data_IF_544110694818
#
_entry.id   IF_544110694818
#
_cell.length_a   1.000
_cell.length_b   1.000
_cell.length_c   1.000
_cell.angle_alpha   90.00
_cell.angle_beta   90.00
_cell.angle_gamma   90.00
#
_symmetry.space_group_name_H-M   'P 1'
#
loop_
_entity.id
_entity.type
_entity.pdbx_description
1 polymer ?
#
# COMPACT_ATOMS: atom_id res chain seq x y z
N UNK A 1 20.20 -11.68 5.92
CA UNK A 1 19.06 -10.54 5.93
C UNK A 1 17.93 -11.13 7.01
N UNK A 2 17.00 -10.60 6.65
CA UNK A 2 15.71 -10.65 7.99
C UNK A 2 14.41 -10.17 7.08
N UNK A 3 13.54 -10.43 7.55
CA UNK A 3 12.37 -10.42 7.26
C UNK A 3 11.38 -10.76 8.54
N UNK A 4 10.37 -9.76 8.52
CA UNK A 4 9.27 -9.64 9.64
C UNK A 4 8.09 -9.27 9.25
N UNK A 5 6.64 -9.74 9.34
CA UNK A 5 5.95 -9.27 8.56
C UNK A 5 4.48 -9.50 9.35
N UNK A 6 3.86 -8.03 9.57
CA UNK A 6 2.51 -8.40 10.23
C UNK A 6 1.30 -7.94 9.26
N UNK A 7 0.16 -8.46 9.30
CA UNK A 7 -0.98 -7.62 8.86
C UNK A 7 -2.51 -8.33 9.84
N UNK A 8 -3.17 -7.47 10.39
CA UNK A 8 -4.38 -7.29 11.35
C UNK A 8 -5.45 -6.43 10.64
N UNK A 9 -6.92 -7.38 10.57
CA UNK A 9 -7.74 -6.85 10.19
C UNK A 9 -8.17 -5.77 11.24
N UNK A 10 -8.85 -4.33 10.49
CA UNK A 10 -9.36 -3.37 11.28
C UNK A 10 -10.73 -3.64 12.46
N UNK A 11 -11.82 -5.04 11.75
CA UNK A 11 -12.63 -5.62 12.36
C UNK A 11 -12.31 -7.11 12.26
N UNK A 12 -11.94 -7.85 13.76
CA UNK A 12 -11.98 -9.00 13.51
C UNK A 12 -13.09 -9.91 12.73
N UNK A 13 -14.19 -9.47 12.71
CA UNK A 13 -15.69 -9.96 11.96
C UNK A 13 -15.59 -10.13 10.19
N UNK A 14 -15.03 -9.19 10.31
CA UNK A 14 -14.73 -9.24 8.90
C UNK A 14 -13.25 -10.09 8.15
N UNK A 15 -13.26 -10.53 6.77
CA UNK A 15 -11.52 -10.71 6.40
C UNK A 15 -10.87 -9.60 6.12
N UNK A 16 -9.88 -9.53 6.67
CA UNK A 16 -8.70 -8.24 5.87
C UNK A 16 -8.45 -8.41 4.34
N UNK A 17 -8.80 -7.27 4.41
CA UNK A 17 -8.84 -6.67 2.77
C UNK A 17 -7.20 -6.17 2.28
N UNK A 18 -6.06 -6.00 3.19
CA UNK A 18 -4.87 -5.92 2.73
C UNK A 18 -4.33 -6.92 2.13
N UNK A 19 -3.17 -7.37 1.67
CA UNK A 19 -2.14 -8.33 1.73
C UNK A 19 -0.70 -8.20 1.83
N UNK A 20 -0.56 -8.86 2.37
CA UNK A 20 0.92 -8.51 2.31
C UNK A 20 1.89 -9.97 2.46
N UNK A 21 2.58 -9.78 1.42
CA UNK A 21 3.56 -11.04 1.40
C UNK A 21 5.32 -10.68 1.05
N UNK A 22 6.39 -11.74 1.31
CA UNK A 22 7.95 -11.57 0.64
C UNK A 22 8.17 -13.03 -0.08
N UNK A 23 8.87 -12.88 -0.74
CA UNK A 23 9.31 -13.64 -1.00
C UNK A 23 11.21 -14.12 -1.51
N UNK A 24 11.37 -15.18 -0.90
CA UNK A 24 13.07 -14.95 -1.25
C UNK A 24 13.69 -16.10 -1.67
N UNK A 25 14.51 -16.14 -3.10
CA UNK A 25 15.57 -17.66 -3.23
C UNK A 25 16.06 -18.06 -2.37
N UNK A 26 16.00 -19.54 -2.80
CA UNK A 26 16.94 -20.34 -1.92
C UNK A 26 18.39 -20.03 -2.04
N UNK A 27 18.92 -18.87 -2.47
CA UNK A 27 20.57 -18.79 -2.92
C UNK A 27 20.71 -17.91 -1.85
N UNK A 28 19.74 -17.09 -0.93
CA UNK A 28 19.22 -16.06 -0.24
C UNK A 28 19.83 -14.79 -0.71
N UNK A 29 20.12 -14.92 -1.67
CA UNK A 29 20.60 -13.56 -2.33
C UNK A 29 19.41 -13.06 -3.72
N UNK A 30 19.11 -11.88 -3.12
CA UNK A 30 17.58 -10.31 -3.81
C UNK A 30 16.54 -11.44 -2.65
N UNK A 31 15.43 -10.47 -3.35
CA UNK A 31 13.97 -11.10 -2.97
C UNK A 31 13.22 -10.01 -3.67
N UNK A 32 11.74 -10.28 -2.92
CA UNK A 32 10.92 -9.12 -3.04
C UNK A 32 9.83 -9.51 -2.16
N UNK A 33 9.10 -8.48 -2.23
CA UNK A 33 7.77 -8.04 -0.93
C UNK A 33 6.91 -7.18 -1.99
N UNK A 34 5.69 -7.37 -1.24
CA UNK A 34 4.49 -6.91 -1.89
C UNK A 34 3.75 -6.41 -0.78
N UNK A 35 3.19 -5.49 -0.70
CA UNK A 35 2.02 -5.03 0.48
C UNK A 35 0.96 -4.18 -1.02
N UNK A 36 -0.62 -4.73 -0.19
CA UNK A 36 -1.85 -4.37 -1.01
C UNK A 36 -2.42 -3.54 -0.04
N UNK A 37 -3.01 -2.49 -0.16
CA UNK A 37 -4.32 -1.84 0.93
C UNK A 37 -6.13 -2.19 0.24
N UNK A 38 -6.87 -2.57 0.10
CA UNK A 38 -8.06 -3.47 -0.50
C UNK A 38 -8.93 -2.03 0.36
N UNK A 39 -9.26 -1.66 -1.60
CA UNK A 39 -10.45 -0.08 -1.20
C UNK A 39 -11.54 -0.66 -0.66
N UNK A 40 -12.10 -0.67 0.71
CA UNK A 40 -13.49 -1.13 0.98
C UNK A 40 -14.44 -0.02 0.17
N UNK A 41 -15.53 -1.24 -0.47
CA UNK A 41 -16.26 -0.34 -1.70
C UNK A 41 -17.45 -0.13 -0.28
N UNK A 42 -18.45 0.74 -0.93
CA UNK A 42 -19.66 1.30 -0.22
C UNK A 42 -21.34 0.05 -0.66
N UNK A 43 -21.60 -0.70 0.25
CA UNK A 43 -22.89 -1.61 0.57
C UNK A 43 -23.61 -2.02 -1.02
N UNK A 44 -23.15 -0.89 -1.59
CA UNK A 44 -24.64 -1.18 -3.20
C UNK A 44 -24.10 -1.95 -4.09
N UNK A 45 -22.95 -2.59 -4.12
CA UNK A 45 -22.68 -3.40 -5.27
C UNK A 45 -21.14 -2.97 -5.57
N UNK A 46 -20.66 -4.00 -6.37
CA UNK A 46 -19.24 -3.45 -6.54
C UNK A 46 -19.34 -4.37 -8.00
N UNK A 47 -20.37 -4.73 -9.12
CA UNK A 47 -20.16 -5.74 -10.17
C UNK A 47 -19.19 -6.84 -9.91
N UNK A 48 -18.95 -7.32 -8.69
CA UNK A 48 -18.23 -8.76 -8.66
C UNK A 48 -18.43 -9.44 -7.22
N UNK A 49 -18.87 -10.25 -8.22
CA UNK A 49 -19.01 -11.71 -6.87
C UNK A 49 -17.68 -11.93 -5.83
N UNK A 50 -16.61 -11.76 -5.87
CA UNK A 50 -15.55 -12.42 -5.13
C UNK A 50 -15.09 -11.42 -3.72
N UNK A 51 -15.33 -9.77 -4.33
CA UNK A 51 -14.68 -8.85 -3.04
C UNK A 51 -13.55 -8.78 -3.05
N UNK A 52 -13.35 -7.53 -2.41
CA UNK A 52 -11.64 -7.19 -2.16
C UNK A 52 -10.87 -8.29 -1.50
N UNK A 53 -10.78 -9.19 -0.68
CA UNK A 53 -9.83 -10.11 -0.17
C UNK A 53 -9.30 -11.09 -1.10
N UNK A 54 -10.44 -11.62 -1.70
CA UNK A 54 -9.99 -12.54 -3.08
C UNK A 54 -8.72 -11.53 -4.06
N UNK A 55 -9.32 -10.22 -4.41
CA UNK A 55 -8.91 -9.57 -5.57
C UNK A 55 -7.36 -9.27 -4.89
N UNK A 56 -7.15 -9.00 -3.89
CA UNK A 56 -5.58 -8.31 -3.00
C UNK A 56 -5.07 -9.79 -3.01
N UNK A 57 -5.68 -10.89 -2.69
CA UNK A 57 -4.33 -12.17 -3.20
C UNK A 57 -4.55 -12.48 -3.64
N UNK A 58 -5.24 -12.10 -5.06
CA UNK A 58 -4.83 -13.21 -6.77
C UNK A 58 -4.10 -12.10 -6.72
N UNK A 59 -3.88 -10.76 -6.87
CA UNK A 59 -3.05 -9.49 -7.55
C UNK A 59 -2.00 -9.50 -6.51
N UNK A 60 -1.71 -9.53 -5.50
CA UNK A 60 -0.49 -9.54 -5.11
C UNK A 60 0.41 -11.18 -4.93
N UNK A 61 -0.19 -12.05 -5.06
CA UNK A 61 0.31 -13.53 -5.74
C UNK A 61 0.68 -13.35 -7.11
N UNK A 62 -0.42 -12.56 -7.98
CA UNK A 62 0.56 -12.96 -9.31
C UNK A 62 1.91 -11.69 -9.25
N UNK A 63 1.68 -10.81 -8.35
CA UNK A 63 2.50 -9.51 -8.60
C UNK A 63 3.50 -9.78 -8.30
N UNK A 64 4.03 -10.70 -6.96
CA UNK A 64 5.15 -11.20 -6.22
C UNK A 64 5.62 -12.08 -7.23
N UNK A 65 5.03 -13.36 -7.59
CA UNK A 65 5.49 -14.19 -8.80
C UNK A 65 6.20 -13.68 -9.78
N UNK A 66 5.74 -12.50 -10.60
CA UNK A 66 6.39 -11.72 -11.69
C UNK A 66 7.73 -11.10 -10.97
N UNK A 67 7.34 -10.40 -10.19
CA UNK A 67 8.33 -9.79 -9.37
C UNK A 67 10.01 -10.01 -8.91
N UNK A 68 9.74 -11.60 -8.87
CA UNK A 68 11.03 -12.88 -8.71
C UNK A 68 11.07 -13.08 -9.96
N UNK A 69 10.37 -13.77 -10.82
CA UNK A 69 10.39 -14.50 -11.96
C UNK A 69 10.57 -13.83 -13.17
N UNK A 70 10.24 -12.97 -13.23
CA UNK A 70 10.52 -12.11 -14.47
C UNK A 70 11.34 -10.68 -14.02
N UNK A 71 12.75 -10.93 -13.83
CA UNK A 71 13.73 -10.18 -13.98
C UNK A 71 14.08 -8.61 -14.84
N UNK A 72 13.79 -9.17 -16.15
CA UNK A 72 14.09 -8.63 -17.17
C UNK A 72 12.69 -7.49 -17.61
N UNK A 73 11.45 -8.01 -16.70
CA UNK A 73 10.64 -6.89 -16.85
C UNK A 73 10.92 -5.73 -15.50
N UNK A 74 10.57 -4.68 -15.80
CA UNK A 74 10.10 -3.20 -14.74
C UNK A 74 9.03 -3.79 -14.19
N UNK A 75 9.18 -3.44 -12.17
CA UNK A 75 7.56 -3.80 -12.17
C UNK A 75 6.73 -2.81 -12.28
N UNK A 76 6.84 -2.16 -13.11
CA UNK A 76 5.89 -1.45 -13.36
C UNK A 76 5.20 -2.45 -14.77
N UNK A 77 5.49 -3.14 -15.78
CA UNK A 77 5.07 -4.39 -16.51
C UNK A 77 4.89 -5.19 -15.84
N UNK A 78 5.56 -5.44 -14.51
CA UNK A 78 4.99 -6.70 -13.74
C UNK A 78 3.65 -6.98 -13.18
N UNK A 79 3.26 -5.21 -12.53
CA UNK A 79 2.05 -4.83 -12.63
C UNK A 79 1.20 -4.79 -13.18
N UNK A 80 1.31 -4.34 -14.58
CA UNK A 80 0.45 -4.18 -15.52
C UNK A 80 0.07 -5.51 -15.88
N UNK A 81 0.67 -6.80 -15.93
CA UNK A 81 0.98 -8.14 -16.20
C UNK A 81 -0.38 -8.77 -15.12
N UNK A 82 0.02 -8.64 -14.33
CA UNK A 82 -0.52 -8.93 -12.93
C UNK A 82 -2.09 -8.62 -13.17
N UNK A 83 -2.64 -7.53 -12.88
CA UNK A 83 -3.43 -6.74 -12.93
C UNK A 83 -4.51 -7.39 -14.23
N UNK A 84 -3.66 -7.80 -15.19
CA UNK A 84 -4.58 -8.27 -16.63
C UNK A 84 -4.29 -9.63 -16.59
N UNK A 85 -3.93 -10.56 -15.56
CA UNK A 85 -4.18 -12.21 -15.02
C UNK A 85 -5.75 -11.50 -14.65
N UNK A 86 -5.52 -10.92 -13.16
CA UNK A 86 -6.36 -10.99 -12.56
C UNK A 86 -7.62 -10.36 -12.93
N UNK A 87 -7.49 -9.73 -13.87
CA UNK A 87 -8.77 -9.60 -14.28
C UNK A 87 -9.61 -10.79 -15.55
N UNK A 88 -8.41 -11.57 -16.31
CA UNK A 88 -8.96 -12.48 -16.94
C UNK A 88 -9.14 -13.54 -15.93
N UNK A 89 -9.21 -13.66 -14.96
CA UNK A 89 -9.62 -14.72 -14.23
C UNK A 89 -10.90 -14.64 -13.23
N UNK A 90 -11.43 -13.34 -13.39
CA UNK A 90 -12.92 -13.24 -13.01
C UNK A 90 -13.66 -12.10 -14.21
N UNK A 91 -13.28 -12.00 -15.27
CA UNK A 91 -14.16 -11.32 -15.99
C UNK A 91 -15.25 -11.98 -16.70
N UNK A 92 -14.90 -13.47 -16.39
CA UNK A 92 -16.76 -14.22 -16.94
C UNK A 92 -17.88 -13.74 -16.12
N UNK A 93 -17.46 -13.80 -14.82
CA UNK A 93 -18.61 -13.58 -13.51
C UNK A 93 -18.97 -12.26 -13.43
N UNK A 94 -17.84 -11.50 -13.38
CA UNK A 94 -17.86 -10.00 -13.36
C UNK A 94 -17.87 -8.73 -13.87
N UNK A 95 -18.38 -8.01 -13.97
CA UNK A 95 -18.80 -6.79 -14.53
C UNK A 95 -17.42 -5.82 -13.86
N UNK A 96 -16.41 -5.84 -14.79
CA UNK A 96 -15.05 -5.58 -14.52
C UNK A 96 -15.08 -3.84 -15.00
N UNK A 97 -16.30 -3.20 -15.89
CA UNK A 97 -16.35 -1.43 -16.55
C UNK A 97 -17.03 -1.02 -14.96
N UNK A 98 -17.73 -1.90 -13.96
CA UNK A 98 -17.93 -1.24 -12.70
C UNK A 98 -17.49 -0.38 -11.94
N UNK A 99 -17.39 0.99 -11.91
CA UNK A 99 -16.49 2.02 -11.13
C UNK A 99 -16.33 1.68 -10.10
N UNK A 100 -16.51 0.47 -9.07
CA UNK A 100 -16.22 0.02 -7.92
C UNK A 100 -16.33 -1.37 -7.79
N UNK A 101 -15.72 -1.84 -8.97
CA UNK A 101 -14.76 -3.07 -9.11
C UNK A 101 -13.22 -3.77 -8.12
N UNK A 102 -13.80 -4.05 -7.37
CA UNK A 102 -12.22 -4.47 -6.72
C UNK A 102 -10.89 -3.54 -6.67
N UNK A 103 -10.36 -2.79 -5.72
CA UNK A 103 -9.30 -1.85 -5.95
C UNK A 103 -8.24 -1.63 -4.91
N UNK A 104 -7.20 -1.82 -5.37
CA UNK A 104 -6.15 -1.73 -4.31
C UNK A 104 -5.41 -0.92 -4.55
N UNK A 105 -4.10 -0.24 -3.64
CA UNK A 105 -3.31 0.20 -3.43
C UNK A 105 -2.44 -0.56 -3.48
N UNK A 106 -0.78 -0.38 -3.89
CA UNK A 106 -0.11 -1.38 -4.62
C UNK A 106 1.57 -0.50 -4.16
N UNK A 107 2.37 -1.14 -3.08
CA UNK A 107 3.59 -1.22 -2.95
C UNK A 107 4.41 -2.51 -3.36
N UNK A 108 5.35 -2.02 -4.03
CA UNK A 108 6.48 -3.37 -4.34
C UNK A 108 7.77 -3.16 -4.53
N UNK A 109 8.54 -3.92 -3.95
CA UNK A 109 9.59 -3.79 -3.92
C UNK A 109 10.82 -5.02 -4.25
N UNK A 110 11.76 -4.74 -5.02
CA UNK A 110 12.67 -5.92 -4.96
C UNK A 110 14.06 -5.58 -5.09
N UNK A 111 15.15 -6.55 -4.71
CA UNK A 111 16.23 -6.48 -4.54
C UNK A 111 17.04 -7.48 -5.33
N UNK A 112 18.09 -7.26 -5.67
CA UNK A 112 19.69 -8.24 -6.22
C UNK A 112 20.42 -7.72 -5.33
N UNK A 113 21.55 -8.62 -5.76
CA UNK A 113 23.10 -7.56 -5.94
C UNK A 113 23.65 -6.11 -6.10
N UNK A 114 23.10 -6.17 -7.43
CA UNK A 114 22.93 -4.44 -7.82
C UNK A 114 22.02 -3.60 -7.39
N UNK A 115 21.01 -3.78 -7.22
CA UNK A 115 19.78 -2.61 -6.95
C UNK A 115 18.43 -3.31 -5.90
N UNK A 116 18.25 -2.14 -5.98
CA UNK A 116 16.70 -2.21 -5.42
C UNK A 116 15.93 -1.49 -6.45
N UNK A 117 14.61 -2.37 -6.58
CA UNK A 117 13.61 -1.51 -7.65
C UNK A 117 12.49 -1.21 -6.70
N UNK A 118 11.91 -0.35 -6.95
CA UNK A 118 10.39 -0.06 -5.98
C UNK A 118 8.98 0.73 -6.68
N UNK A 119 7.99 0.35 -6.28
CA UNK A 119 6.80 0.74 -6.91
C UNK A 119 6.14 1.15 -6.07
N UNK A 120 5.57 2.14 -6.46
CA UNK A 120 4.65 2.76 -5.18
C UNK A 120 3.18 3.13 -6.03
N UNK A 121 2.00 2.67 -5.65
CA UNK A 121 0.75 3.43 -6.59
C UNK A 121 -0.83 3.42 -5.27
N UNK A 122 -0.61 4.66 -4.97
CA UNK A 122 -1.43 4.89 -4.52
C UNK A 122 -0.82 5.07 -3.01
N UNK A 123 -1.74 5.40 -1.98
CA UNK A 123 -1.70 5.95 -0.39
C UNK A 123 -0.82 5.10 0.53
N UNK A 124 -0.36 3.79 0.02
CA UNK A 124 0.21 2.77 0.97
C UNK A 124 2.03 3.62 1.03
N UNK A 125 2.34 3.38 1.58
CA UNK A 125 3.93 3.57 1.76
C UNK A 125 4.87 2.90 1.87
N UNK A 126 6.89 2.99 1.16
CA UNK A 126 7.42 2.27 1.40
C UNK A 126 8.38 3.88 1.82
N UNK A 127 9.30 2.25 3.02
CA UNK A 127 10.51 3.32 3.35
C UNK A 127 11.84 2.72 2.67
N UNK A 128 12.77 3.79 2.72
CA UNK A 128 13.77 3.17 2.11
C UNK A 128 14.70 3.65 3.51
N UNK A 129 15.74 2.63 3.75
CA UNK A 129 16.55 3.30 5.36
C UNK A 129 17.74 3.06 4.02
N UNK A 130 18.64 4.36 4.63
CA UNK A 130 20.13 4.31 3.79
C UNK A 130 20.83 3.55 4.72
N UNK A 131 22.62 3.14 4.73
CA UNK A 131 23.36 2.63 5.40
C UNK A 131 23.96 3.85 6.98
N UNK A 132 24.09 4.96 6.26
CA UNK A 132 24.53 6.48 6.78
C UNK A 132 24.06 7.42 7.12
N UNK A 133 22.39 7.01 6.30
CA UNK A 133 21.94 8.64 6.19
C UNK A 133 19.98 8.60 6.81
N UNK A 134 19.39 9.14 6.11
CA UNK A 134 17.80 9.36 6.39
C UNK A 134 16.98 8.50 5.82
N UNK A 135 16.02 8.33 6.91
CA UNK A 135 14.92 7.45 5.43
C UNK A 135 13.99 8.03 4.75
N UNK A 136 14.23 7.47 3.68
CA UNK A 136 13.62 7.90 2.47
C UNK A 136 12.29 7.65 2.13
N UNK A 137 11.17 8.29 2.78
CA UNK A 137 9.67 7.87 2.28
C UNK A 137 9.33 8.10 0.59
N UNK A 138 9.18 6.73 0.00
CA UNK A 138 8.41 6.56 -1.07
C UNK A 138 7.08 6.86 -1.28
N UNK A 139 6.10 7.66 -1.97
CA UNK A 139 5.20 7.99 -1.41
C UNK A 139 4.35 8.47 -3.34
N UNK A 140 3.26 8.46 -3.00
CA UNK A 140 2.17 8.76 -4.08
C UNK A 140 1.51 9.62 -3.42
N UNK A 141 1.59 11.46 -3.32
CA UNK A 141 0.83 12.36 -2.87
C UNK A 141 -0.92 12.89 -3.65
N UNK A 142 -1.17 12.07 -4.69
CA UNK A 142 -2.08 12.44 -5.57
C UNK A 142 -3.33 12.41 -4.24
N UNK A 143 -3.55 11.31 -3.57
CA UNK A 143 -4.98 11.27 -3.01
C UNK A 143 -4.64 12.76 -1.80
N UNK A 144 -3.84 12.47 -1.35
CA UNK A 144 -3.68 13.94 -0.60
C UNK A 144 -3.39 15.09 -0.75
N UNK A 145 -3.46 15.38 -2.70
CA UNK A 145 -3.40 17.02 -2.88
C UNK A 145 -4.69 16.69 -4.38
N UNK A 146 -6.25 16.70 -3.44
CA UNK A 146 -6.87 16.40 -4.20
C UNK A 146 -8.00 17.98 -4.66
N UNK A 147 -8.06 18.26 -5.38
CA UNK A 147 -8.62 19.92 -5.76
C UNK A 147 -9.57 20.28 -4.88
N UNK A 148 -9.56 21.79 -4.40
CA UNK A 148 -9.76 22.12 -3.89
C UNK A 148 -11.44 22.46 -3.18
N UNK A 149 -12.21 21.83 -4.78
CA UNK A 149 -14.08 21.97 -4.58
C UNK A 149 -13.57 20.59 -3.45
N UNK A 150 -12.98 19.44 -3.85
CA UNK A 150 -13.02 18.36 -3.15
C UNK A 150 -12.80 18.21 -1.70
N UNK A 151 -11.70 19.07 -1.18
CA UNK A 151 -11.22 19.50 -0.16
C UNK A 151 -12.26 20.66 0.55
N UNK A 152 -12.79 20.99 0.00
CA UNK A 152 -14.16 22.29 0.38
C UNK A 152 -15.28 21.16 1.10
N UNK A 153 -15.78 20.26 0.53
CA UNK A 153 -16.87 19.02 0.33
C UNK A 153 -16.35 18.06 2.19
N UNK A 154 -15.02 17.76 1.96
CA UNK A 154 -14.31 17.11 3.22
C UNK A 154 -14.61 18.24 4.38
N UNK A 155 -14.30 19.52 4.08
CA UNK A 155 -14.34 20.13 5.60
C UNK A 155 -15.52 20.60 6.00
N UNK A 156 -16.68 20.13 5.07
CA UNK A 156 -17.94 20.59 5.34
C UNK A 156 -18.38 19.37 6.11
N UNK A 157 -18.07 18.51 5.70
CA UNK A 157 -18.76 17.17 6.49
C UNK A 157 -18.08 17.15 7.87
N UNK A 158 -16.59 18.07 7.90
CA UNK A 158 -16.06 17.82 9.11
C UNK A 158 -16.85 18.57 10.29
N UNK A 159 -17.70 19.94 9.30
CA UNK A 159 -18.32 21.10 10.34
C UNK A 159 -19.53 20.68 10.84
N UNK A 160 -19.82 19.66 10.00
CA UNK A 160 -21.52 18.90 10.43
C UNK A 160 -21.34 18.18 12.05
N UNK A 161 -22.38 18.45 12.63
CA UNK A 161 -22.72 17.14 13.63
C UNK A 161 -22.49 15.86 13.63
N UNK A 162 -22.15 14.84 14.14
CA UNK A 162 -22.20 14.10 14.10
C UNK A 162 -23.33 12.85 14.27
N UNK A 163 -23.65 11.89 13.62
CA UNK A 163 -25.04 11.05 13.56
C UNK A 163 -25.82 12.12 12.68
N UNK A 164 -25.95 13.03 12.58
CA UNK A 164 -26.79 14.02 11.99
C UNK A 164 -26.95 13.63 9.92
N UNK A 165 -28.62 13.81 9.76
CA UNK A 165 -28.58 13.50 8.65
C UNK A 165 -27.97 14.55 7.55
N UNK A 166 -27.66 15.65 8.04
CA UNK A 166 -27.29 16.16 7.24
C UNK A 166 -25.86 16.13 6.68
N UNK A 167 -24.64 15.61 7.71
CA UNK A 167 -23.38 14.71 7.69
C UNK A 167 -23.34 13.57 6.64
N UNK A 168 -24.48 12.60 7.01
CA UNK A 168 -24.36 11.83 5.82
C UNK A 168 -24.06 12.06 4.90
N UNK A 169 -25.91 12.98 4.16
CA UNK A 169 -25.97 13.22 3.06
C UNK A 169 -24.44 14.30 1.94
N UNK A 170 -23.49 14.96 2.98
CA UNK A 170 -22.60 15.49 2.65
C UNK A 170 -21.23 14.56 3.21
N UNK A 171 -21.44 13.11 3.79
CA UNK A 171 -20.35 12.22 3.45
C UNK A 171 -20.57 11.81 2.24
N UNK A 172 -21.53 11.30 1.90
CA UNK A 172 -22.16 10.34 0.28
C UNK A 172 -21.84 11.35 -0.36
N UNK A 173 -21.90 12.89 -0.56
CA UNK A 173 -21.49 13.87 -1.64
C UNK A 173 -19.86 13.76 -1.59
N UNK A 174 -19.42 13.82 -0.21
CA UNK A 174 -17.50 14.23 -0.98
C UNK A 174 -17.25 12.55 -1.23
N UNK A 175 -17.94 11.29 -1.01
CA UNK A 175 -17.51 9.67 -1.26
C UNK A 175 -17.70 9.80 -3.00
N UNK A 176 -18.54 10.06 -3.15
CA UNK A 176 -18.93 10.43 -5.05
C UNK A 176 -18.02 11.46 -6.17
N UNK A 177 -17.72 12.08 -4.99
CA UNK A 177 -16.86 13.16 -5.65
C UNK A 177 -15.25 13.13 -5.62
N UNK A 178 -15.04 11.72 -4.64
CA UNK A 178 -13.36 11.52 -4.58
C UNK A 178 -13.63 9.90 -5.50
N UNK A 179 -14.62 9.41 -5.51
CA UNK A 179 -14.81 8.19 -6.21
C UNK A 179 -14.51 8.79 -7.83
N UNK A 180 -15.27 9.61 -8.07
CA UNK A 180 -14.95 10.51 -9.51
C UNK A 180 -13.79 10.41 -9.86
N UNK A 181 -12.80 10.68 -9.19
CA UNK A 181 -11.40 11.01 -9.65
C UNK A 181 -10.57 9.89 -9.42
N UNK A 182 -10.76 8.69 -9.37
CA UNK A 182 -10.15 7.24 -9.06
C UNK A 182 -10.28 7.05 -10.60
N UNK A 183 -8.77 6.63 -11.01
CA UNK A 183 -8.44 6.53 -12.23
C UNK A 183 -9.18 7.32 -13.60
N UNK A 184 -9.14 8.49 -13.19
CA UNK A 184 -9.96 9.45 -13.82
C UNK A 184 -8.83 9.28 -15.30
N UNK A 185 -9.66 8.72 -16.57
CA UNK A 185 -8.75 9.15 -17.80
C UNK A 185 -8.30 9.98 -17.68
N UNK A 186 -8.66 11.71 -17.82
CA UNK A 186 -8.56 12.81 -18.14
C UNK A 186 -6.95 12.82 -17.20
N UNK A 187 -6.16 12.38 -16.57
CA UNK A 187 -5.20 12.77 -15.62
C UNK A 187 -5.13 13.55 -14.68
N UNK A 188 -6.31 13.97 -13.90
CA UNK A 188 -6.99 14.60 -13.00
C UNK A 188 -6.78 12.93 -11.64
N UNK A 189 -6.66 13.64 -10.70
CA UNK A 189 -6.85 12.74 -9.41
C UNK A 189 -6.23 11.59 -8.83
N UNK A 190 -6.25 10.96 -8.66
CA UNK A 190 -5.32 9.69 -8.48
C UNK A 190 -5.90 8.21 -8.61
N UNK A 191 -4.75 7.24 -8.48
CA UNK A 191 -4.56 6.04 -9.20
C UNK A 191 -4.49 4.94 -8.25
N UNK A 192 -5.66 3.43 -7.99
CA UNK A 192 -5.39 2.21 -7.73
C UNK A 192 -5.29 0.86 -9.12
N UNK A 193 -4.88 -0.17 -8.19
CA UNK A 193 -4.95 -1.10 -9.09
C UNK A 193 -6.03 -1.70 -9.40
N UNK A 194 -7.08 -1.86 -10.11
CA UNK A 194 -8.14 -2.50 -10.86
C UNK A 194 -8.14 -3.54 -11.42
N UNK A 195 -9.02 -3.17 -12.75
CA UNK A 195 -9.49 -4.23 -13.80
C UNK A 195 -8.27 -3.12 -15.37
N UNK A 196 -7.73 -2.67 -15.11
CA UNK A 196 -7.45 -1.72 -16.67
C UNK A 196 -5.81 -2.05 -15.99
N UNK A 197 -5.03 -2.69 -17.00
CA UNK A 197 -3.62 -2.71 -16.37
C UNK A 197 -2.86 -1.54 -16.90
N UNK A 198 -3.59 -0.47 -17.55
CA UNK A 198 -2.44 0.53 -18.27
C UNK A 198 -2.79 1.57 -16.91
N UNK A 199 -3.20 1.49 -15.99
CA UNK A 199 -3.34 2.30 -14.48
C UNK A 199 -1.65 1.98 -14.30
N UNK A 200 -0.83 1.00 -14.36
CA UNK A 200 0.49 0.40 -13.75
C UNK A 200 1.39 1.84 -13.79
N UNK A 201 1.36 2.41 -15.58
CA UNK A 201 1.65 3.38 -16.26
C UNK A 201 2.10 4.47 -15.07
N UNK A 202 0.97 5.16 -13.39
CA UNK A 202 0.60 5.55 -13.13
C UNK A 202 1.75 5.65 -11.70
N UNK A 203 2.23 4.41 -11.50
CA UNK A 203 3.14 4.06 -10.57
C UNK A 203 4.18 4.91 -10.30
N UNK A 204 4.35 5.50 -9.07
CA UNK A 204 5.87 6.24 -8.89
C UNK A 204 7.15 4.82 -8.47
N UNK A 205 7.74 4.89 -9.21
CA UNK A 205 8.71 3.81 -9.39
C UNK A 205 10.47 4.38 -9.19
N UNK A 206 11.14 3.74 -8.75
CA UNK A 206 12.49 4.21 -8.81
C UNK A 206 13.38 3.19 -8.38
N UNK A 207 15.36 3.25 -9.19
CA UNK A 207 15.98 2.25 -8.63
C UNK A 207 16.89 3.13 -7.54
N UNK A 208 17.07 2.23 -7.08
CA UNK A 208 18.83 3.02 -5.96
C UNK A 208 20.00 1.54 -5.82
N UNK A 209 20.99 1.66 -5.87
CA UNK A 209 21.88 1.11 -6.15
C UNK A 209 21.62 -0.14 -4.42
N UNK A 210 22.06 -0.81 -4.87
CA UNK A 210 21.97 -1.86 -3.32
C UNK A 210 22.79 -1.61 -2.15
N UNK A 211 23.78 -1.02 -2.34
CA UNK A 211 24.54 -0.87 -1.61
C UNK A 211 24.29 0.31 -1.02
N UNK A 212 23.10 1.21 -1.18
CA UNK A 212 22.92 2.42 -0.43
C UNK A 212 21.57 2.45 0.15
N UNK A 213 20.86 0.93 0.61
CA UNK A 213 19.74 0.55 1.16
C UNK A 213 20.29 -0.68 2.13
N UNK A 214 19.65 0.19 3.33
CA UNK A 214 19.90 -0.98 4.65
C UNK A 214 18.76 -1.88 4.66
N UNK A 215 18.03 -1.15 4.60
CA UNK A 215 16.65 -2.17 5.05
C UNK A 215 15.13 -1.43 4.06
N UNK A 216 14.17 -2.10 3.88
CA UNK A 216 12.82 -1.55 3.57
C UNK A 216 11.79 -1.67 4.27
N UNK A 217 11.20 -1.06 4.51
CA UNK A 217 9.81 -1.30 4.90
C UNK A 217 8.46 -0.38 4.20
N UNK A 218 7.50 -1.41 4.19
CA UNK A 218 6.40 -1.40 3.12
C UNK A 218 5.43 -1.50 4.16
N UNK A 219 4.18 -0.48 4.14
CA UNK A 219 3.08 -0.08 4.54
C UNK A 219 1.99 -0.04 3.92
N UNK A 220 0.62 -0.41 4.49
CA UNK A 220 -0.61 0.39 4.20
C UNK A 220 -0.77 0.85 5.18
N UNK A 221 -2.22 2.03 4.70
CA UNK A 221 -2.19 3.14 5.25
C UNK A 221 -2.79 2.99 6.47
N UNK A 222 -3.33 1.85 6.96
CA UNK A 222 -3.78 1.32 8.25
C UNK A 222 -2.87 1.55 9.10
N UNK A 223 -1.28 0.80 8.94
CA UNK A 223 0.10 0.91 9.34
C UNK A 223 0.67 2.11 9.68
N UNK A 224 0.36 2.63 8.27
CA UNK A 224 1.14 4.12 8.65
C UNK A 224 0.46 5.45 9.68
N UNK A 225 -0.51 4.94 9.91
CA UNK A 225 -1.28 6.02 10.85
C UNK A 225 -0.62 6.63 12.26
N UNK A 226 0.72 5.30 12.56
CA UNK A 226 1.58 5.57 13.30
C UNK A 226 2.24 7.22 13.33
N UNK A 227 2.49 7.50 11.90
CA UNK A 227 3.57 8.58 11.82
C UNK A 227 2.23 9.55 10.93
N UNK A 228 1.65 9.40 9.67
CA UNK A 228 1.15 10.01 8.93
C UNK A 228 -0.32 10.74 10.00
N UNK A 229 -1.25 10.16 11.02
CA UNK A 229 -2.59 10.47 11.81
C UNK A 229 -2.23 10.73 12.79
N UNK A 230 -1.59 9.56 13.72
CA UNK A 230 -1.21 9.81 15.17
C UNK A 230 0.13 10.53 15.60
N UNK A 231 0.70 10.91 14.99
CA UNK A 231 2.49 11.69 14.85
C UNK A 231 3.10 11.09 15.97
N UNK A 232 2.73 10.06 16.36
CA UNK A 232 3.72 9.21 17.54
C UNK A 232 5.03 8.89 17.31
N UNK A 233 5.50 9.73 15.62
CA UNK A 233 7.13 9.74 15.34
C UNK A 233 7.47 10.19 14.19
N UNK A 234 8.19 10.58 13.50
CA UNK A 234 8.88 10.55 11.88
C UNK A 234 9.06 9.34 11.37
N UNK A 235 9.04 9.12 10.04
CA UNK A 235 9.46 8.10 9.92
C UNK A 235 10.84 7.57 10.40
N UNK A 236 11.98 8.17 10.29
CA UNK A 236 12.72 7.27 10.98
C UNK A 236 12.78 6.83 12.85
N UNK A 237 11.56 7.08 13.31
CA UNK A 237 11.18 6.85 14.67
C UNK A 237 10.36 5.22 14.33
N UNK A 238 9.64 5.08 13.41
CA UNK A 238 8.66 4.68 12.85
C UNK A 238 9.74 3.32 12.76
N UNK A 239 10.45 2.94 11.87
CA UNK A 239 11.47 2.25 10.86
C UNK A 239 12.53 1.75 12.35
N UNK A 240 13.24 2.67 13.35
CA UNK A 240 13.62 2.01 14.52
C UNK A 240 12.63 1.64 14.93
N UNK A 241 11.46 1.71 15.58
CA UNK A 241 10.20 0.55 15.93
C UNK A 241 10.86 -0.42 15.58
N UNK A 242 10.21 -0.50 14.76
CA UNK A 242 10.11 -1.81 13.55
C UNK A 242 11.49 -2.87 13.63
N UNK A 243 12.40 -1.88 13.92
CA UNK A 243 13.58 -2.65 13.59
C UNK A 243 13.73 -3.42 15.28
N UNK A 244 13.69 -2.33 15.83
CA UNK A 244 13.98 -3.12 17.34
C UNK A 244 12.74 -4.19 17.88
N UNK A 245 11.51 -3.95 17.79
CA UNK A 245 10.58 -4.49 17.91
C UNK A 245 9.44 -5.35 17.32
N UNK A 246 9.50 -4.97 16.32
CA UNK A 246 8.81 -5.76 15.09
C UNK A 246 7.71 -4.68 14.57
N UNK A 247 7.37 -5.48 13.57
CA UNK A 247 6.18 -4.70 13.03
C UNK A 247 4.86 -5.20 13.51
N UNK A 248 4.60 -6.63 14.27
CA UNK A 248 3.31 -6.28 15.52
C UNK A 248 3.30 -5.73 16.10
N UNK A 249 4.39 -4.76 17.01
CA UNK A 249 4.56 -3.73 17.76
C UNK A 249 4.03 -2.60 16.94
N UNK A 250 4.55 -2.37 15.90
CA UNK A 250 3.77 -1.19 15.14
C UNK A 250 2.35 -1.10 15.07
N UNK A 251 1.84 -2.24 14.62
CA UNK A 251 0.65 -2.63 14.24
C UNK A 251 -0.09 -2.18 16.23
N UNK A 252 0.20 -3.04 16.91
CA UNK A 252 0.04 -2.81 18.26
C UNK A 252 -0.39 -1.60 18.67
N UNK A 253 0.63 -0.56 18.39
CA UNK A 253 0.74 0.84 18.75
C UNK A 253 -0.06 1.58 18.34
N UNK A 254 -0.64 1.37 16.81
CA UNK A 254 -1.89 2.07 16.01
C UNK A 254 -2.92 1.56 16.58
N UNK A 255 -3.41 -0.05 17.17
CA UNK A 255 -4.41 0.06 17.69
C UNK A 255 -4.70 0.59 19.18
N UNK A 256 -3.35 0.57 20.24
CA UNK A 256 -3.80 1.70 21.24
C UNK A 256 -4.30 2.80 20.91
N UNK A 257 -3.69 3.68 20.13
CA UNK A 257 -3.68 5.43 19.65
C UNK A 257 -5.12 5.32 19.06
N UNK A 258 -5.69 4.35 18.17
CA UNK A 258 -7.45 4.14 17.78
C UNK A 258 -7.99 3.80 19.04
N UNK A 259 -7.72 2.99 20.05
CA UNK A 259 -8.66 2.95 21.11
C UNK A 259 -8.84 3.99 21.53
N UNK A 260 -7.69 4.45 21.89
CA UNK A 260 -7.41 6.00 23.02
C UNK A 260 -8.47 7.27 22.62
N UNK A 261 -8.81 6.65 20.66
CA UNK A 261 -9.45 8.10 20.21
C UNK A 261 -11.03 7.32 19.25
N UNK A 262 -11.54 6.67 20.83
CA UNK A 262 -12.72 5.69 19.51
C UNK A 262 -13.85 6.29 18.44
N UNK A 263 -13.60 7.87 18.62
CA UNK A 263 -14.64 8.48 17.52
C UNK A 263 -13.89 9.44 17.09
N UNK A 264 -12.65 9.50 16.60
CA UNK A 264 -11.43 9.97 15.67
C UNK A 264 -12.06 11.82 15.93
N UNK A 265 -11.95 11.95 17.37
CA UNK A 265 -11.90 13.45 17.84
C UNK A 265 -11.31 14.33 17.95
N UNK A 266 -9.74 13.62 18.36
CA UNK A 266 -8.54 13.79 18.12
C UNK A 266 -7.43 14.06 16.51
N UNK A 267 -8.18 12.69 15.97
CA UNK A 267 -7.59 12.65 14.83
C UNK A 267 -8.70 11.95 13.49
N UNK A 268 -9.31 12.70 13.17
CA UNK A 268 -10.82 12.56 12.28
C UNK A 268 -10.23 11.63 11.19
N UNK A 269 -10.54 10.10 11.11
CA UNK A 269 -10.54 9.44 10.64
C UNK A 269 -11.96 9.14 9.44
N UNK A 270 -11.82 8.16 8.62
CA UNK A 270 -13.06 7.84 8.40
C UNK A 270 -13.50 6.26 8.60
N UNK A 271 -12.66 5.51 9.03
CA UNK A 271 -12.72 4.40 9.72
C UNK A 271 -12.29 4.43 10.94
N UNK A 272 -12.67 4.03 12.09
CA UNK A 272 -12.16 3.60 13.38
C UNK A 272 -10.97 3.03 13.42
N UNK A 273 -10.79 1.87 13.04
CA UNK A 273 -9.90 0.82 12.70
C UNK A 273 -10.20 0.37 11.10
N UNK A 274 -8.61 0.19 10.84
CA UNK A 274 -8.51 -0.28 9.52
C UNK A 274 -7.78 -1.18 9.56
N UNK A 275 -7.58 -2.18 8.16
CA UNK A 275 -6.86 -3.21 8.16
C UNK A 275 -5.16 -2.41 7.88
N UNK A 276 -4.32 -3.28 8.67
CA UNK A 276 -3.09 -2.84 8.86
C UNK A 276 -2.52 -3.48 8.97
N UNK A 277 -0.90 -4.04 7.46
CA UNK A 277 -0.29 -4.68 7.14
C UNK A 277 1.07 -3.81 6.89
N UNK A 278 2.12 -4.55 7.25
CA UNK A 278 3.54 -3.91 7.32
C UNK A 278 4.68 -5.26 7.24
N UNK A 279 5.41 -4.79 6.36
CA UNK A 279 6.10 -5.60 5.56
C UNK A 279 7.90 -4.87 5.52
N UNK A 280 8.71 -5.58 6.51
CA UNK A 280 9.86 -5.07 7.05
C UNK A 280 10.92 -6.36 6.34
N UNK A 281 11.67 -5.58 5.52
CA UNK A 281 13.13 -6.14 4.88
C UNK A 281 14.52 -5.75 5.62
N UNK A 282 15.50 -6.50 6.50
CA UNK A 282 16.98 -6.08 6.34
C UNK A 282 17.38 -6.90 5.67
N UNK A 283 18.07 -6.14 4.74
CA UNK A 283 18.71 -6.34 3.37
C UNK A 283 20.10 -6.99 3.57
N UNK A 284 20.79 -6.55 4.50
CA UNK A 284 22.04 -7.30 5.44
C UNK A 284 23.49 -6.39 4.57
N UNK A 285 24.67 -6.55 5.31
CA UNK A 285 25.70 -6.12 4.42
C UNK A 285 26.08 -6.72 3.12
N UNK A 286 26.56 -6.20 1.92
CA UNK A 286 26.85 -6.89 0.75
C UNK A 286 28.15 -8.05 1.54
N UNK A 287 28.28 -8.61 0.29
CA UNK A 287 29.83 -9.31 0.48
C UNK A 287 30.50 -8.45 -0.03
N UNK A 288 31.64 -8.32 0.26
CA UNK A 288 32.74 -7.55 -0.61
C UNK A 288 33.00 -8.78 -2.12
N UNK A 289 32.80 -7.21 -2.80
CA UNK A 289 32.82 -8.30 -4.54
C UNK A 289 34.40 -8.72 -4.29
N UNK A 290 34.45 -10.15 -4.70
CA UNK A 290 35.79 -10.78 -4.31
C UNK A 290 35.93 -10.50 -5.89
N UNK A 291 37.91 -10.13 -4.89
CA UNK A 291 38.75 -9.67 -5.77
C UNK A 291 39.14 -10.90 -6.57
N UNK A 292 38.31 -10.84 -7.70
CA UNK A 292 38.78 -11.95 -9.38
C UNK A 292 40.57 -11.92 -8.54
N UNK A 293 40.37 -13.42 -8.54
CA UNK A 293 41.69 -13.89 -8.24
C UNK A 293 41.93 -14.31 -9.87
N UNK A 294 42.97 -13.36 -10.34
CA UNK A 294 43.95 -14.08 -11.39
C UNK A 294 44.45 -15.14 -11.04
N UNK A 295 44.29 -16.03 -11.87
CA UNK A 295 44.92 -17.90 -11.83
C UNK A 295 44.97 -18.64 -13.04
#
# INVERSE_FOLDING_TARGET
MRIDMTGEPGDPRHPNEDYASAALPSSGEGGALVVLDGVTPPRDGTGCVHGVPWFTARLGGALLELATAQRDLTLGSCLSEAISRTAAAHCSTCDLSHSRTPQATVVAARWDEERVEHLVLSDSVLLLEHPDGPVTPVLDSRLGELPPHIRALRSRVRALPEGGAGRRAARAEYVRAVEALRNNPDGTGFYTAAADPAVARHAVTGTTPRSEVSALLALSDGASRWSEMFRLGDWAALLALVRKEGTGSLVARVREAERADPHGTAHPRGKAHDDASAVFAELGPQAPAGEASDG
#
